data_IF_349699975887
#
_entry.id   IF_349699975887
#
_cell.length_a   1.000
_cell.length_b   1.000
_cell.length_c   1.000
_cell.angle_alpha   90.00
_cell.angle_beta   90.00
_cell.angle_gamma   90.00
#
_symmetry.space_group_name_H-M   'P 1'
#
loop_
_entity.id
_entity.type
_entity.pdbx_description
1 polymer ?
#
# COMPACT_ATOMS: atom_id res chain seq x y z
N UNK A 1 38.24 16.85 -23.93
CA UNK A 1 39.31 16.19 -23.25
C UNK A 1 40.22 16.96 -22.36
N UNK A 2 40.02 16.36 -21.48
CA UNK A 2 40.44 16.70 -19.48
C UNK A 2 40.54 15.74 -18.48
N UNK A 3 40.81 15.06 -18.48
CA UNK A 3 40.96 13.91 -17.63
C UNK A 3 40.55 14.61 -16.06
N UNK A 4 39.74 14.44 -15.39
CA UNK A 4 39.89 14.72 -13.70
C UNK A 4 40.53 13.05 -13.28
N UNK A 5 41.77 13.09 -12.80
CA UNK A 5 41.79 12.50 -11.67
C UNK A 5 41.45 12.58 -10.60
N UNK A 6 39.96 11.79 -10.31
CA UNK A 6 39.59 11.72 -8.90
C UNK A 6 40.35 11.17 -8.35
N UNK A 7 40.94 11.22 -7.07
CA UNK A 7 41.47 10.29 -5.90
C UNK A 7 40.30 9.77 -5.22
N UNK A 8 40.18 8.34 -5.84
CA UNK A 8 39.07 7.14 -5.16
C UNK A 8 39.42 7.18 -4.11
N UNK A 9 39.06 7.41 -2.84
CA UNK A 9 39.46 6.03 -1.76
C UNK A 9 39.17 4.58 -2.19
N UNK A 10 39.89 3.46 -2.72
CA UNK A 10 40.47 2.29 -2.97
C UNK A 10 39.62 1.77 -1.43
N UNK A 11 37.85 2.03 -1.69
CA UNK A 11 37.19 1.18 -0.91
C UNK A 11 37.93 -0.26 -0.79
N UNK A 12 38.85 -1.20 -0.02
CA UNK A 12 39.18 -2.42 -0.02
C UNK A 12 37.79 -3.09 0.14
N UNK A 13 37.72 -4.47 -1.09
CA UNK A 13 36.49 -4.93 -1.46
C UNK A 13 36.77 -5.73 -0.26
N UNK A 14 35.09 -6.20 0.61
CA UNK A 14 34.84 -6.69 1.77
C UNK A 14 35.74 -8.00 2.31
N UNK A 15 36.01 -8.31 2.81
CA UNK A 15 36.21 -10.18 2.27
C UNK A 15 35.12 -10.60 2.28
N UNK A 16 35.19 -11.76 1.63
CA UNK A 16 34.41 -12.96 1.13
C UNK A 16 33.47 -13.47 2.14
N UNK A 17 34.44 -13.41 3.47
CA UNK A 17 34.33 -13.80 5.10
C UNK A 17 33.22 -13.21 5.38
N UNK A 18 33.53 -11.62 5.65
CA UNK A 18 32.83 -10.70 6.10
C UNK A 18 31.54 -10.30 5.00
N UNK A 19 31.24 -10.70 4.10
CA UNK A 19 29.62 -10.38 3.13
C UNK A 19 28.91 -11.76 3.75
N UNK A 20 29.91 -12.91 3.51
CA UNK A 20 29.15 -14.05 4.36
C UNK A 20 28.74 -14.09 5.45
N UNK A 21 29.43 -13.37 6.70
CA UNK A 21 28.69 -13.29 8.20
C UNK A 21 27.76 -12.32 8.31
N UNK A 22 28.02 -11.04 6.98
CA UNK A 22 26.75 -10.24 7.18
C UNK A 22 25.57 -10.21 6.56
N UNK A 23 25.57 -11.68 5.32
CA UNK A 23 24.52 -12.09 5.08
C UNK A 23 23.76 -13.38 5.78
N UNK A 24 24.32 -14.09 6.86
CA UNK A 24 23.89 -15.09 7.09
C UNK A 24 23.81 -14.75 8.29
N UNK A 25 24.60 -13.97 9.10
CA UNK A 25 24.11 -13.68 10.76
C UNK A 25 22.61 -13.23 11.02
N UNK A 26 22.49 -12.48 9.70
CA UNK A 26 20.55 -12.23 10.37
C UNK A 26 19.60 -13.36 10.01
N UNK A 27 19.83 -14.15 9.13
CA UNK A 27 19.45 -15.91 9.05
C UNK A 27 19.52 -16.57 10.43
N UNK A 28 20.80 -16.77 10.46
CA UNK A 28 20.62 -17.72 11.67
C UNK A 28 20.04 -16.96 13.05
N UNK A 29 20.02 -15.83 13.26
CA UNK A 29 19.28 -14.94 14.21
C UNK A 29 17.96 -15.31 13.89
N UNK A 30 17.13 -15.38 12.93
CA UNK A 30 15.54 -15.40 12.82
C UNK A 30 15.32 -16.88 12.95
N UNK A 31 16.45 -17.67 12.74
CA UNK A 31 16.10 -19.14 12.83
C UNK A 31 16.30 -19.41 14.74
N UNK A 32 17.19 -18.51 15.31
CA UNK A 32 16.94 -18.79 16.80
C UNK A 32 15.63 -17.89 17.48
N UNK A 33 15.33 -16.97 16.59
CA UNK A 33 14.51 -16.28 17.01
C UNK A 33 12.91 -17.36 17.09
N UNK A 34 13.29 -17.69 15.76
CA UNK A 34 11.73 -18.83 15.37
C UNK A 34 12.02 -19.64 16.38
N UNK A 35 12.76 -20.25 17.10
CA UNK A 35 12.89 -21.65 17.93
C UNK A 35 12.54 -20.84 19.40
N UNK A 36 12.78 -19.59 19.67
CA UNK A 36 11.95 -19.35 21.01
C UNK A 36 10.86 -19.07 21.16
N UNK A 37 10.59 -18.10 20.11
CA UNK A 37 9.25 -16.65 19.94
C UNK A 37 7.85 -17.29 19.06
N UNK A 38 8.31 -18.52 17.88
CA UNK A 38 7.40 -19.09 16.86
C UNK A 38 6.28 -20.07 17.30
N UNK A 39 5.79 -19.61 18.67
CA UNK A 39 4.74 -20.50 18.86
C UNK A 39 3.12 -19.65 18.38
N UNK A 40 2.28 -20.31 17.73
CA UNK A 40 1.32 -20.38 17.72
C UNK A 40 -0.20 -20.43 19.07
N UNK A 41 -0.85 -19.09 19.35
CA UNK A 41 -1.79 -19.45 20.34
C UNK A 41 -2.99 -19.79 20.23
N UNK A 42 -3.82 -20.62 19.84
CA UNK A 42 -5.64 -21.14 19.06
C UNK A 42 -5.85 -21.04 20.10
N UNK A 43 -6.88 -20.34 20.21
CA UNK A 43 -7.90 -20.21 21.06
C UNK A 43 -8.85 -21.25 20.76
N UNK A 44 -8.75 -22.71 21.44
CA UNK A 44 -9.76 -23.98 21.50
C UNK A 44 -11.11 -24.03 21.91
N UNK A 45 -12.41 -24.20 22.40
CA UNK A 45 -13.54 -24.75 23.15
C UNK A 45 -13.25 -25.80 23.35
N UNK A 46 -12.77 -26.85 24.01
CA UNK A 46 -13.06 -27.98 24.56
C UNK A 46 -14.63 -28.18 24.64
N UNK A 47 -14.95 -29.08 24.21
CA UNK A 47 -16.36 -29.81 23.87
C UNK A 47 -16.22 -30.51 24.98
N UNK A 48 -17.19 -30.24 25.80
CA UNK A 48 -17.99 -31.04 27.01
C UNK A 48 -19.19 -31.82 26.44
N UNK A 49 -19.28 -33.34 25.91
CA UNK A 49 -20.57 -33.72 25.83
C UNK A 49 -21.29 -34.33 27.55
N UNK A 50 -22.43 -33.76 28.13
CA UNK A 50 -22.88 -34.11 29.06
C UNK A 50 -23.19 -35.47 28.94
N UNK A 51 -23.15 -36.57 29.59
CA UNK A 51 -23.69 -37.99 29.08
C UNK A 51 -25.15 -37.78 30.23
N UNK A 52 -26.28 -38.12 29.54
CA UNK A 52 -27.25 -38.28 30.36
C UNK A 52 -27.43 -40.01 30.92
N UNK A 53 -28.13 -40.13 31.78
CA UNK A 53 -27.98 -41.29 32.55
C UNK A 53 -29.23 -42.38 31.87
N UNK A 54 -28.65 -43.28 31.08
CA UNK A 54 -29.58 -44.14 30.76
C UNK A 54 -31.00 -44.26 31.52
N UNK A 55 -31.71 -44.33 30.98
CA UNK A 55 -33.07 -44.33 31.99
C UNK A 55 -33.35 -45.78 32.13
N UNK A 56 -33.66 -46.32 33.38
CA UNK A 56 -34.29 -47.69 33.82
C UNK A 56 -35.47 -48.02 33.49
N UNK A 57 -36.54 -47.22 32.96
CA UNK A 57 -37.65 -47.19 32.75
C UNK A 57 -38.07 -46.66 31.31
N UNK A 58 -38.78 -47.12 30.29
CA UNK A 58 -38.96 -46.92 29.09
C UNK A 58 -40.20 -45.99 28.88
N UNK A 59 -41.38 -45.87 29.94
CA UNK A 59 -42.40 -45.43 29.24
C UNK A 59 -42.70 -43.91 29.30
N UNK A 60 -41.90 -43.39 29.39
CA UNK A 60 -41.53 -41.94 29.28
C UNK A 60 -41.12 -41.88 27.47
N UNK A 61 -40.60 -42.15 26.71
CA UNK A 61 -40.32 -42.26 25.50
C UNK A 61 -41.44 -42.77 23.96
N UNK A 62 -41.71 -42.15 23.40
CA UNK A 62 -42.70 -42.28 22.66
C UNK A 62 -42.09 -41.08 21.15
N UNK A 63 -42.68 -41.52 19.92
CA UNK A 63 -42.27 -41.16 19.19
C UNK A 63 -42.41 -39.33 18.66
N UNK A 64 -43.33 -39.28 19.72
CA UNK A 64 -43.17 -37.63 20.11
C UNK A 64 -42.91 -36.78 21.49
N UNK A 65 -41.94 -37.72 22.10
CA UNK A 65 -41.08 -37.74 23.34
C UNK A 65 -39.76 -38.45 23.41
N UNK A 66 -38.60 -37.97 22.65
CA UNK A 66 -37.37 -38.53 22.08
C UNK A 66 -36.43 -38.82 23.49
N UNK A 67 -35.58 -39.34 23.54
CA UNK A 67 -34.92 -39.88 24.87
C UNK A 67 -33.64 -38.76 24.40
N UNK A 68 -33.91 -37.89 23.44
CA UNK A 68 -32.51 -36.39 23.58
C UNK A 68 -33.66 -35.53 22.74
N UNK A 69 -33.53 -34.49 23.71
CA UNK A 69 -34.73 -33.48 23.61
C UNK A 69 -34.24 -32.69 22.13
N UNK A 70 -35.32 -32.43 20.94
CA UNK A 70 -34.83 -31.77 19.83
C UNK A 70 -34.26 -30.77 20.37
N UNK A 71 -33.93 -30.12 21.31
CA UNK A 71 -33.33 -28.82 21.41
C UNK A 71 -32.01 -28.91 21.09
N UNK A 72 -31.62 -30.33 21.01
CA UNK A 72 -29.95 -30.70 21.36
C UNK A 72 -29.63 -31.10 19.71
N UNK A 73 -30.16 -30.01 18.67
CA UNK A 73 -29.07 -29.97 17.10
C UNK A 73 -28.88 -28.94 17.30
N UNK A 74 -27.98 -28.00 18.54
CA UNK A 74 -27.34 -27.50 18.58
C UNK A 74 -26.01 -28.22 19.01
N UNK A 75 -24.69 -27.77 17.94
CA UNK A 75 -23.96 -28.01 18.67
C UNK A 75 -23.34 -27.79 19.92
N UNK A 76 -22.70 -28.53 20.53
CA UNK A 76 -21.87 -28.82 21.99
C UNK A 76 -21.31 -27.66 22.33
N UNK A 77 -20.42 -27.13 21.46
CA UNK A 77 -19.31 -25.70 20.95
C UNK A 77 -20.50 -24.76 21.34
N UNK A 78 -21.61 -24.56 21.21
CA UNK A 78 -22.36 -23.51 21.06
C UNK A 78 -22.59 -23.51 22.80
N UNK A 79 -22.95 -24.34 23.67
CA UNK A 79 -23.58 -24.43 24.82
C UNK A 79 -22.22 -24.44 25.75
N UNK A 80 -20.93 -24.74 25.33
CA UNK A 80 -19.80 -24.61 26.41
C UNK A 80 -19.88 -23.11 27.05
N UNK A 81 -19.87 -23.62 28.27
CA UNK A 81 -19.31 -21.47 28.85
C UNK A 81 -18.45 -21.17 28.44
N UNK A 82 -17.75 -20.09 28.50
CA UNK A 82 -16.68 -19.40 28.48
C UNK A 82 -15.74 -19.85 28.95
N UNK A 83 -15.74 -20.59 30.36
CA UNK A 83 -14.48 -20.58 30.82
C UNK A 83 -13.97 -21.87 30.49
N UNK A 84 -14.45 -22.83 29.35
CA UNK A 84 -13.73 -24.01 28.56
C UNK A 84 -13.66 -23.63 27.56
N UNK A 85 -12.59 -21.89 27.25
CA UNK A 85 -11.89 -21.56 26.26
C UNK A 85 -10.02 -22.14 27.06
N UNK A 86 -9.98 -23.01 26.23
CA UNK A 86 -8.39 -23.19 26.67
C UNK A 86 -7.10 -22.81 25.47
N UNK A 87 -6.06 -22.46 25.55
CA UNK A 87 -4.95 -22.42 24.71
C UNK A 87 -4.50 -23.46 23.67
N UNK A 88 -4.35 -23.78 22.78
CA UNK A 88 -3.61 -24.87 22.02
C UNK A 88 -2.76 -23.85 21.75
N UNK A 89 -1.25 -24.57 21.75
CA UNK A 89 -0.08 -23.87 21.26
C UNK A 89 0.67 -24.97 20.51
N UNK A 90 1.05 -24.44 19.01
CA UNK A 90 1.59 -24.96 17.89
C UNK A 90 2.66 -24.06 17.60
N UNK A 91 3.60 -25.05 17.52
CA UNK A 91 4.58 -24.05 16.59
C UNK A 91 5.10 -23.63 14.67
N UNK A 92 4.75 -22.60 14.89
CA UNK A 92 5.00 -21.97 13.66
C UNK A 92 6.39 -23.25 12.92
N UNK A 93 6.24 -22.83 11.22
CA UNK A 93 6.70 -23.24 10.60
C UNK A 93 7.81 -22.33 10.42
N UNK A 94 9.23 -22.15 9.90
CA UNK A 94 10.15 -21.17 9.61
C UNK A 94 9.35 -20.41 8.51
N UNK A 95 8.75 -20.31 7.52
CA UNK A 95 8.51 -19.47 6.17
C UNK A 95 7.10 -19.09 6.91
N UNK A 96 6.30 -19.32 7.84
CA UNK A 96 5.31 -18.82 8.16
C UNK A 96 5.58 -17.66 9.42
N UNK A 97 6.70 -17.71 10.06
CA UNK A 97 7.27 -17.09 11.42
C UNK A 97 7.87 -16.00 10.36
N UNK A 98 8.40 -16.14 9.29
CA UNK A 98 9.05 -15.10 8.77
C UNK A 98 8.07 -14.15 8.08
N UNK A 99 7.17 -14.61 7.30
CA UNK A 99 6.03 -13.81 6.92
C UNK A 99 5.32 -13.34 8.10
N UNK A 100 5.10 -13.70 9.22
CA UNK A 100 4.58 -12.89 9.92
C UNK A 100 5.23 -11.88 10.55
N UNK A 101 6.17 -12.09 11.07
CA UNK A 101 7.52 -10.89 11.20
C UNK A 101 7.65 -9.63 10.17
N UNK A 102 7.34 -10.00 8.68
CA UNK A 102 7.31 -9.56 7.29
C UNK A 102 5.81 -8.87 7.34
N UNK A 103 4.37 -9.30 7.75
CA UNK A 103 3.36 -8.63 7.97
C UNK A 103 3.22 -7.31 9.16
N UNK A 104 3.93 -7.42 10.00
CA UNK A 104 3.74 -6.85 11.10
C UNK A 104 4.46 -5.12 10.43
N UNK A 105 5.77 -5.44 9.94
CA UNK A 105 5.97 -4.25 9.49
C UNK A 105 5.29 -3.62 8.02
N UNK A 106 4.99 -4.90 7.42
CA UNK A 106 4.20 -4.21 6.79
C UNK A 106 2.93 -3.81 6.76
N UNK A 107 2.23 -4.45 7.82
CA UNK A 107 1.17 -3.80 7.93
C UNK A 107 0.94 -2.73 8.85
N UNK A 108 2.09 -1.87 9.28
CA UNK A 108 2.56 -0.69 9.35
C UNK A 108 2.34 0.04 8.17
N UNK A 109 3.41 -0.05 7.16
CA UNK A 109 3.64 0.44 5.93
C UNK A 109 2.47 0.45 5.23
N UNK A 110 1.70 -0.70 5.01
CA UNK A 110 -0.08 -0.97 4.63
C UNK A 110 -1.07 0.31 4.84
N UNK A 111 -1.04 0.65 6.26
CA UNK A 111 -1.94 1.55 6.91
C UNK A 111 -1.76 2.47 6.28
N UNK A 112 -0.60 2.81 6.57
CA UNK A 112 0.32 4.61 6.28
C UNK A 112 0.27 5.08 4.61
N UNK A 113 0.99 4.13 3.54
CA UNK A 113 0.61 3.82 2.27
C UNK A 113 -0.87 3.47 1.86
N UNK A 114 -1.28 2.57 1.82
CA UNK A 114 -2.39 2.33 1.40
C UNK A 114 -3.72 2.98 1.86
N UNK A 115 -3.98 3.24 3.12
CA UNK A 115 -4.87 4.62 3.56
C UNK A 115 -4.37 5.52 3.01
N UNK A 116 -3.41 6.45 2.71
CA UNK A 116 -3.20 7.57 1.90
C UNK A 116 -3.58 6.85 0.00
N UNK A 117 -3.16 6.42 -0.41
CA UNK A 117 -3.14 5.93 -1.50
C UNK A 117 -4.56 5.88 -1.99
N UNK A 118 -5.64 5.16 -1.97
CA UNK A 118 -6.73 4.76 -2.04
C UNK A 118 -7.44 5.80 -2.07
N UNK A 119 -7.02 6.85 -1.04
CA UNK A 119 -8.31 8.54 -1.73
C UNK A 119 -7.12 9.02 -2.59
N UNK A 120 -5.59 9.15 -2.60
CA UNK A 120 -4.88 9.89 -3.73
C UNK A 120 -5.09 9.20 -4.85
N UNK A 121 -5.09 7.74 -5.48
CA UNK A 121 -4.81 7.59 -6.27
C UNK A 121 -6.32 8.21 -7.31
N UNK A 122 -7.45 7.93 -7.20
CA UNK A 122 -8.41 8.24 -7.87
C UNK A 122 -8.53 9.74 -8.05
N UNK A 123 -8.38 10.36 -6.92
CA UNK A 123 -8.52 11.63 -7.18
C UNK A 123 -7.36 12.36 -7.37
N UNK A 124 -6.16 11.81 -7.73
CA UNK A 124 -4.54 12.40 -8.51
C UNK A 124 -5.06 12.26 -9.69
N UNK A 125 -6.19 11.26 -10.35
CA UNK A 125 -5.70 10.57 -11.70
C UNK A 125 -7.23 12.10 -12.45
N UNK A 126 -8.28 12.13 -11.81
CA UNK A 126 -9.54 13.24 -11.43
C UNK A 126 -8.79 14.27 -11.93
N UNK A 127 -7.73 14.96 -10.55
CA UNK A 127 -6.86 15.88 -10.96
C UNK A 127 -6.11 16.45 -12.18
N UNK A 128 -5.58 15.26 -12.60
CA UNK A 128 -4.55 14.93 -13.66
C UNK A 128 -5.44 15.59 -15.09
N UNK A 129 -6.77 15.25 -15.59
CA UNK A 129 -7.74 15.47 -16.46
C UNK A 129 -7.91 16.88 -16.14
N UNK A 130 -8.55 17.39 -14.81
CA UNK A 130 -9.08 19.18 -14.88
C UNK A 130 -7.83 19.98 -15.06
N UNK A 131 -6.96 19.71 -14.70
CA UNK A 131 -5.46 20.43 -14.62
C UNK A 131 -4.72 20.30 -16.24
N UNK A 132 -5.61 19.23 -17.00
CA UNK A 132 -4.65 19.11 -18.14
C UNK A 132 -3.98 20.68 -18.94
N UNK A 133 -3.32 20.89 -20.12
CA UNK A 133 -3.29 21.87 -20.80
C UNK A 133 -4.51 21.81 -22.25
N UNK A 134 -5.11 23.35 -21.93
CA UNK A 134 -5.95 23.01 -23.17
C UNK A 134 -5.91 23.32 -24.60
N UNK A 135 -4.70 24.34 -24.62
CA UNK A 135 -4.36 24.33 -26.17
C UNK A 135 -2.68 23.73 -26.28
N UNK A 136 -2.47 23.99 -27.46
CA UNK A 136 -1.28 23.83 -28.67
C UNK A 136 -1.01 25.36 -28.09
N UNK A 137 0.61 25.06 -27.72
CA UNK A 137 1.18 26.72 -27.92
C UNK A 137 1.78 26.75 -29.46
N UNK A 138 1.68 27.66 -29.84
CA UNK A 138 3.03 28.17 -30.82
C UNK A 138 4.34 29.01 -30.68
N UNK A 139 4.96 28.46 -31.88
CA UNK A 139 6.26 28.14 -31.78
C UNK A 139 7.22 29.34 -31.09
N UNK A 140 6.77 30.92 -31.02
CA UNK A 140 7.11 31.78 -30.86
C UNK A 140 7.03 31.82 -29.11
N UNK A 141 5.73 31.53 -28.63
CA UNK A 141 5.26 31.41 -27.23
C UNK A 141 6.34 30.31 -26.78
N UNK A 142 6.63 29.01 -27.33
CA UNK A 142 7.22 28.29 -27.06
C UNK A 142 8.50 28.60 -26.91
N UNK A 143 8.94 29.37 -27.86
CA UNK A 143 10.48 30.12 -27.66
C UNK A 143 10.57 30.67 -26.48
N UNK A 144 9.74 31.66 -26.41
CA UNK A 144 9.58 32.82 -25.35
C UNK A 144 9.94 32.07 -23.84
N UNK A 145 8.92 31.03 -23.31
CA UNK A 145 8.96 30.45 -22.55
C UNK A 145 10.26 29.65 -22.32
N UNK A 146 10.28 28.61 -23.01
CA UNK A 146 11.68 27.93 -23.18
C UNK A 146 12.57 28.95 -22.63
N UNK A 147 13.30 30.12 -23.22
CA UNK A 147 14.37 31.07 -22.80
C UNK A 147 13.77 31.25 -21.58
N UNK A 148 13.07 31.70 -20.72
CA UNK A 148 12.68 32.33 -19.53
C UNK A 148 12.61 30.56 -18.40
N UNK A 149 12.83 29.45 -18.92
CA UNK A 149 12.71 28.06 -17.80
C UNK A 149 14.35 28.19 -17.91
N UNK A 150 15.29 28.64 -19.26
CA UNK A 150 16.22 28.45 -19.61
C UNK A 150 17.26 29.54 -18.64
N UNK A 151 16.88 30.73 -18.74
CA UNK A 151 17.23 31.69 -17.37
C UNK A 151 17.12 30.67 -16.11
N UNK A 152 15.95 30.40 -15.80
CA UNK A 152 16.00 30.03 -14.68
C UNK A 152 16.76 28.72 -14.05
N UNK A 153 16.78 27.84 -15.08
CA UNK A 153 17.81 26.55 -15.42
C UNK A 153 19.57 27.17 -14.84
N UNK A 154 19.70 28.34 -15.65
CA UNK A 154 21.00 28.55 -14.97
C UNK A 154 21.45 29.22 -13.95
N UNK A 155 20.38 30.17 -13.42
CA UNK A 155 20.34 30.75 -11.63
C UNK A 155 20.51 29.79 -11.00
N UNK A 156 19.31 28.10 -11.22
CA UNK A 156 19.39 27.33 -10.11
C UNK A 156 21.02 26.56 -10.07
N UNK A 157 21.66 26.12 -11.35
CA UNK A 157 22.68 25.63 -11.85
C UNK A 157 23.91 26.39 -11.37
N UNK A 158 24.22 27.86 -11.23
CA UNK A 158 25.24 28.53 -10.28
C UNK A 158 24.65 28.55 -9.26
N UNK A 159 23.48 28.91 -8.41
CA UNK A 159 23.19 27.97 -6.90
C UNK A 159 23.68 26.87 -6.66
N UNK A 160 23.13 25.55 -7.33
CA UNK A 160 23.93 24.51 -6.99
C UNK A 160 25.33 24.52 -7.20
N UNK A 161 26.26 24.92 -7.65
CA UNK A 161 27.37 25.50 -8.26
C UNK A 161 28.15 25.72 -7.07
N UNK A 162 27.50 27.16 -6.56
CA UNK A 162 28.12 27.58 -4.99
C UNK A 162 28.01 26.45 -3.81
N UNK A 163 26.63 25.90 -3.52
CA UNK A 163 26.38 24.88 -2.73
C UNK A 163 27.69 23.67 -3.01
N UNK A 164 27.70 23.82 -3.99
CA UNK A 164 28.83 22.07 -3.91
C UNK A 164 30.39 23.05 -3.95
N UNK A 165 30.57 24.35 -3.86
CA UNK A 165 31.99 25.10 -3.44
C UNK A 165 31.95 25.04 -2.05
N UNK A 166 31.00 25.54 -0.97
CA UNK A 166 30.43 25.55 0.31
C UNK A 166 31.02 23.74 0.40
N UNK A 167 30.81 22.87 -0.30
CA UNK A 167 30.89 21.17 0.38
C UNK A 167 32.05 21.36 0.00
N UNK A 168 32.98 21.49 -0.71
CA UNK A 168 34.72 21.38 -0.58
C UNK A 168 34.74 22.49 0.26
N UNK A 169 35.05 23.09 0.85
CA UNK A 169 35.18 24.53 1.67
C UNK A 169 34.92 23.73 3.15
N UNK A 170 34.28 22.58 3.27
CA UNK A 170 33.68 21.29 4.32
C UNK A 170 32.50 21.80 5.32
N UNK A 171 32.13 22.94 4.87
CA UNK A 171 31.06 23.72 5.53
C UNK A 171 29.70 22.70 5.76
N UNK A 172 29.38 21.80 5.98
CA UNK A 172 28.45 20.39 5.78
C UNK A 172 27.31 20.43 6.94
N UNK A 173 27.03 21.55 7.44
CA UNK A 173 26.52 22.09 8.24
C UNK A 173 24.90 22.22 8.07
N UNK A 174 24.24 22.47 8.92
CA UNK A 174 22.17 22.41 8.93
C UNK A 174 22.03 23.26 7.80
N UNK A 175 22.45 24.45 7.69
CA UNK A 175 22.00 25.61 6.43
C UNK A 175 22.24 24.88 5.17
N UNK A 176 23.55 24.11 5.17
CA UNK A 176 23.91 23.97 3.73
C UNK A 176 22.90 22.65 3.41
N UNK A 177 22.48 21.24 4.34
CA UNK A 177 21.53 20.46 4.03
C UNK A 177 20.00 21.22 3.70
N UNK A 178 19.74 22.43 4.29
CA UNK A 178 18.21 23.27 4.16
C UNK A 178 18.13 23.80 2.21
N UNK A 179 19.83 24.16 2.64
CA UNK A 179 19.84 24.80 0.43
C UNK A 179 19.80 23.98 -0.64
N UNK A 180 20.41 22.80 -0.09
CA UNK A 180 20.62 21.90 -0.98
C UNK A 180 19.27 21.04 -0.98
N UNK A 181 18.26 20.89 -0.37
CA UNK A 181 16.92 20.27 -0.81
C UNK A 181 15.98 21.81 -1.05
N UNK A 182 16.32 22.94 -0.40
CA UNK A 182 15.33 23.82 -1.54
C UNK A 182 15.90 24.03 -3.09
N UNK A 183 17.03 23.68 -3.85
CA UNK A 183 17.41 23.64 -4.72
C UNK A 183 17.35 22.61 -5.47
N UNK A 184 17.25 21.59 -5.13
CA UNK A 184 16.74 20.32 -5.02
C UNK A 184 15.15 19.95 -5.35
N UNK A 185 14.09 20.66 -4.40
CA UNK A 185 13.14 21.04 -5.11
C UNK A 185 12.72 22.15 -5.96
N UNK A 186 13.41 22.97 -6.19
CA UNK A 186 13.17 23.85 -7.35
C UNK A 186 13.69 23.42 -8.67
N UNK A 187 14.64 22.38 -9.02
CA UNK A 187 14.93 21.81 -9.70
C UNK A 187 13.67 20.73 -9.86
N UNK A 188 13.44 19.78 -9.65
CA UNK A 188 12.21 19.33 -9.41
C UNK A 188 10.73 19.94 -10.08
N UNK A 189 10.76 21.36 -9.65
CA UNK A 189 9.46 22.12 -10.01
C UNK A 189 10.13 22.35 -11.43
N UNK A 190 11.82 22.74 -11.77
CA UNK A 190 11.86 23.46 -13.32
C UNK A 190 11.35 22.24 -14.30
N UNK A 191 11.52 21.23 -13.57
CA UNK A 191 11.72 19.72 -14.75
C UNK A 191 10.36 19.32 -14.96
N UNK A 192 9.75 19.28 -13.58
CA UNK A 192 7.82 19.20 -14.37
C UNK A 192 7.37 20.33 -15.09
N UNK A 193 8.19 21.81 -14.52
CA UNK A 193 7.73 23.11 -15.62
C UNK A 193 8.22 22.64 -17.58
N UNK A 194 9.25 21.94 -17.20
CA UNK A 194 9.67 21.67 -18.62
C UNK A 194 8.55 20.47 -19.39
N UNK A 195 8.85 19.28 -18.76
CA UNK A 195 7.80 18.52 -18.95
C UNK A 195 6.54 19.08 -19.44
N UNK A 196 5.88 20.13 -18.89
CA UNK A 196 4.81 20.08 -19.15
C UNK A 196 4.89 21.51 -20.65
N UNK A 197 5.93 21.53 -20.64
CA UNK A 197 6.01 22.68 -21.99
C UNK A 197 6.25 21.41 -22.85
N UNK A 198 7.20 20.75 -23.12
CA UNK A 198 7.50 19.63 -24.26
C UNK A 198 6.37 18.91 -24.32
N UNK A 199 5.23 18.82 -23.64
CA UNK A 199 3.48 18.82 -23.65
C UNK A 199 2.69 19.29 -24.72
N UNK A 200 3.05 20.17 -24.63
CA UNK A 200 1.72 21.34 -24.78
C UNK A 200 2.60 21.79 -26.14
N UNK A 201 3.99 21.12 -26.78
CA UNK A 201 4.72 21.23 -27.65
C UNK A 201 5.36 20.38 -28.64
N UNK A 202 4.27 19.16 -29.07
CA UNK A 202 4.99 18.15 -29.63
C UNK A 202 5.70 18.21 -30.96
N UNK A 203 6.97 17.81 -30.53
CA UNK A 203 7.78 18.02 -31.73
C UNK A 203 7.91 17.02 -32.44
N UNK A 204 7.69 16.88 -33.76
CA UNK A 204 8.06 15.77 -34.54
C UNK A 204 7.18 16.27 -36.07
N UNK A 205 6.98 15.11 -37.61
CA UNK A 205 6.33 15.62 -38.69
C UNK A 205 4.96 14.69 -38.17
N UNK A 206 4.55 14.15 -36.86
CA UNK A 206 3.41 13.91 -36.57
C UNK A 206 2.53 14.62 -35.44
N UNK A 207 3.24 16.07 -35.21
CA UNK A 207 2.58 16.41 -34.05
C UNK A 207 0.90 16.23 -33.54
N UNK A 208 -0.36 16.58 -34.78
CA UNK A 208 -1.39 16.63 -34.20
C UNK A 208 -1.85 14.92 -33.83
N UNK A 209 -1.21 13.68 -34.38
CA UNK A 209 -1.58 12.55 -33.57
C UNK A 209 -0.63 12.30 -32.42
N UNK A 210 0.06 13.11 -32.31
CA UNK A 210 0.87 12.53 -31.04
C UNK A 210 0.23 13.54 -30.08
N UNK A 211 -0.21 14.73 -29.95
CA UNK A 211 -1.44 15.57 -29.51
C UNK A 211 -2.95 14.67 -28.96
N UNK A 212 -3.54 14.28 -29.94
CA UNK A 212 -4.54 13.53 -29.93
C UNK A 212 -4.41 12.05 -29.16
N UNK A 213 -2.62 11.70 -28.94
CA UNK A 213 -2.72 10.22 -27.87
C UNK A 213 -2.64 10.74 -26.44
N UNK A 214 -2.20 12.47 -26.18
CA UNK A 214 -2.03 12.66 -25.09
C UNK A 214 -3.30 13.32 -24.37
N UNK A 215 -4.29 13.78 -25.55
CA UNK A 215 -5.69 14.05 -24.96
C UNK A 215 -5.98 12.87 -24.70
N UNK A 216 -5.99 11.51 -25.36
CA UNK A 216 -6.95 10.21 -25.05
C UNK A 216 -6.18 9.80 -23.67
N UNK A 217 -4.98 10.20 -23.38
CA UNK A 217 -4.19 9.83 -22.33
C UNK A 217 -5.20 10.37 -21.40
N UNK A 218 -5.43 11.64 -20.96
CA UNK A 218 -5.65 12.50 -20.26
C UNK A 218 -7.68 12.26 -20.22
N UNK A 219 -8.07 11.65 -21.10
CA UNK A 219 -9.87 10.90 -20.79
C UNK A 219 -9.63 9.43 -20.56
N UNK A 220 -8.77 8.65 -20.65
CA UNK A 220 -7.87 7.34 -20.06
C UNK A 220 -7.50 7.68 -18.78
N UNK A 221 -7.20 8.79 -17.96
CA UNK A 221 -6.68 9.01 -16.82
C UNK A 221 -8.42 9.41 -16.22
N UNK A 222 -9.29 10.34 -16.77
CA UNK A 222 -10.50 10.65 -15.94
C UNK A 222 -11.09 9.55 -15.62
N UNK A 223 -11.06 8.12 -16.73
CA UNK A 223 -12.18 7.16 -16.54
C UNK A 223 -12.09 6.30 -15.46
N UNK A 224 -10.36 5.97 -15.06
CA UNK A 224 -9.80 4.92 -14.63
C UNK A 224 -10.45 5.75 -12.79
N UNK A 225 -9.69 6.87 -13.00
CA UNK A 225 -10.14 8.21 -12.05
C UNK A 225 -11.26 8.05 -11.32
N UNK A 226 -12.71 7.64 -12.06
CA UNK A 226 -13.70 7.86 -11.64
C UNK A 226 -13.94 6.15 -11.25
N UNK A 227 -13.66 5.28 -12.31
CA UNK A 227 -13.70 3.66 -11.58
C UNK A 227 -12.67 3.86 -10.47
N UNK A 228 -11.69 4.10 -10.25
CA UNK A 228 -10.81 3.90 -9.12
C UNK A 228 -11.71 4.99 -7.83
N UNK A 229 -12.66 6.13 -8.14
CA UNK A 229 -13.31 6.53 -6.96
C UNK A 229 -14.52 5.69 -6.92
N UNK A 230 -14.95 4.90 -7.42
CA UNK A 230 -16.06 3.64 -7.21
C UNK A 230 -15.50 2.44 -6.26
N UNK A 231 -14.24 2.19 -6.86
CA UNK A 231 -13.57 0.95 -6.08
C UNK A 231 -13.03 1.19 -5.04
N UNK A 232 -12.62 2.59 -4.58
CA UNK A 232 -12.00 3.03 -3.16
C UNK A 232 -13.27 3.60 -2.09
N UNK A 233 -14.30 3.65 -2.62
CA UNK A 233 -15.38 3.70 -2.20
C UNK A 233 -15.75 2.56 -1.39
N UNK A 234 -16.01 1.69 -2.58
CA UNK A 234 -16.24 0.24 -2.60
C UNK A 234 -15.42 -0.32 -1.08
N UNK A 235 -14.69 -0.33 -1.30
CA UNK A 235 -13.23 -0.81 -0.03
C UNK A 235 -13.30 -0.40 0.75
N UNK A 236 -13.74 1.17 1.07
CA UNK A 236 -13.65 1.81 2.33
C UNK A 236 -14.92 1.26 3.12
N UNK A 237 -16.18 1.43 2.21
CA UNK A 237 -17.24 0.89 2.97
C UNK A 237 -16.94 -1.11 3.44
N UNK A 238 -16.65 -1.32 2.68
CA UNK A 238 -16.50 -3.19 3.00
C UNK A 238 -15.43 -2.99 4.21
N UNK A 239 -14.69 -2.58 4.49
CA UNK A 239 -13.78 -2.43 5.87
C UNK A 239 -14.71 -1.89 6.90
N UNK A 240 -15.57 -0.86 6.91
CA UNK A 240 -16.40 -0.21 8.11
C UNK A 240 -17.68 -1.35 8.29
N UNK A 241 -18.12 -1.94 7.34
CA UNK A 241 -19.32 -2.33 7.40
C UNK A 241 -18.96 -3.96 7.84
N UNK A 242 -17.48 -4.65 7.49
CA UNK A 242 -17.53 -5.88 7.20
C UNK A 242 -16.14 -6.54 8.70
N UNK A 243 -15.77 -5.12 8.68
CA UNK A 243 -14.32 -5.28 9.26
C UNK A 243 -14.29 -4.87 10.95
N UNK A 244 -14.72 -3.61 10.89
CA UNK A 244 -14.61 -2.91 12.27
C UNK A 244 -15.39 -3.10 13.10
N UNK A 245 -17.07 -3.28 12.76
CA UNK A 245 -17.86 -3.60 13.31
C UNK A 245 -18.40 -5.38 13.62
N UNK A 246 -18.08 -6.02 15.03
CA UNK A 246 -18.20 -7.03 15.80
C UNK A 246 -19.42 -6.83 16.14
N UNK A 247 -20.75 -8.37 15.92
CA UNK A 247 -20.79 -8.83 14.88
C UNK A 247 -21.25 -7.98 13.32
N UNK A 248 -20.53 -8.55 12.39
CA UNK A 248 -20.41 -7.50 11.05
C UNK A 248 -21.91 -7.43 10.13
N UNK A 249 -21.71 -6.42 9.61
CA UNK A 249 -23.50 -5.89 9.73
C UNK A 249 -24.14 -6.15 8.20
N UNK A 250 -23.11 -6.81 7.58
CA UNK A 250 -23.35 -7.29 6.29
C UNK A 250 -21.81 -8.00 5.96
N UNK A 251 -22.36 -8.80 4.93
CA UNK A 251 -20.95 -9.47 3.88
C UNK A 251 -20.49 -9.03 2.59
N UNK A 252 -21.34 -7.79 2.61
CA UNK A 252 -21.05 -6.76 1.24
C UNK A 252 -20.43 -7.11 0.17
N UNK A 253 -19.04 -6.31 -0.38
CA UNK A 253 -18.49 -7.09 -1.24
C UNK A 253 -17.96 -8.93 -1.45
N UNK A 254 -18.09 -9.18 -0.24
CA UNK A 254 -18.50 -11.39 -0.07
C UNK A 254 -19.62 -11.41 -1.13
N UNK A 255 -20.36 -11.03 -0.67
CA UNK A 255 -21.88 -11.25 -1.41
C UNK A 255 -21.68 -10.97 -2.81
N UNK A 256 -21.28 -10.27 -3.28
CA UNK A 256 -21.04 -9.63 -4.46
C UNK A 256 -20.42 -10.66 -5.35
N UNK A 257 -19.33 -11.31 -4.69
CA UNK A 257 -18.27 -12.00 -5.29
C UNK A 257 -18.72 -13.10 -5.08
N UNK A 258 -19.15 -13.80 -4.52
CA UNK A 258 -20.60 -15.05 -4.54
C UNK A 258 -21.02 -14.92 -5.46
N UNK A 259 -22.25 -13.98 -5.74
CA UNK A 259 -23.02 -13.68 -6.86
C UNK A 259 -22.72 -14.05 -8.23
N UNK A 260 -21.14 -13.10 -8.51
CA UNK A 260 -20.39 -13.22 -9.58
C UNK A 260 -20.01 -14.60 -9.96
N UNK A 261 -19.59 -15.14 -9.07
CA UNK A 261 -19.24 -16.85 -9.17
C UNK A 261 -20.49 -17.64 -9.96
N UNK A 262 -21.21 -17.16 -9.40
CA UNK A 262 -22.57 -18.16 -9.58
C UNK A 262 -23.54 -17.86 -11.15
N UNK A 263 -22.45 -16.17 -11.62
CA UNK A 263 -23.11 -16.28 -13.17
C UNK A 263 -22.23 -17.02 -13.70
N UNK A 264 -20.80 -16.85 -13.04
CA UNK A 264 -19.59 -17.61 -14.07
C UNK A 264 -18.41 -17.67 -13.46
N UNK A 265 -17.96 -18.90 -12.83
CA UNK A 265 -17.14 -18.99 -11.88
C UNK A 265 -15.72 -17.97 -12.16
N UNK A 266 -15.28 -17.76 -13.52
CA UNK A 266 -14.12 -16.97 -13.67
C UNK A 266 -14.50 -15.63 -13.38
N UNK A 267 -15.82 -15.02 -13.28
CA UNK A 267 -16.04 -13.35 -13.18
C UNK A 267 -15.75 -13.28 -11.47
N UNK A 268 -16.39 -13.96 -10.47
CA UNK A 268 -16.31 -14.08 -9.12
C UNK A 268 -14.35 -13.70 -8.84
N UNK A 269 -13.54 -14.76 -9.17
CA UNK A 269 -12.21 -14.47 -9.22
C UNK A 269 -11.31 -13.34 -9.92
N UNK A 270 -11.72 -13.07 -11.44
CA UNK A 270 -11.39 -12.14 -11.82
C UNK A 270 -11.48 -10.93 -11.10
N UNK A 271 -12.81 -10.94 -10.69
CA UNK A 271 -13.64 -9.71 -9.55
C UNK A 271 -12.11 -9.58 -8.56
N UNK A 272 -12.19 -10.45 -7.71
CA UNK A 272 -11.46 -10.72 -6.54
C UNK A 272 -10.30 -10.31 -6.86
N UNK A 273 -9.34 -10.57 -8.07
CA UNK A 273 -8.25 -10.23 -8.70
C UNK A 273 -7.88 -8.99 -8.58
N UNK A 274 -8.78 -8.41 -9.12
CA UNK A 274 -9.03 -6.57 -9.70
C UNK A 274 -8.85 -5.93 -8.26
N UNK A 275 -9.71 -6.24 -7.14
CA UNK A 275 -9.60 -5.06 -6.16
C UNK A 275 -8.58 -5.60 -5.39
N UNK A 276 -7.92 -6.90 -5.63
CA UNK A 276 -6.69 -6.83 -4.74
C UNK A 276 -5.22 -5.80 -5.35
N UNK A 277 -5.61 -5.73 -6.70
CA UNK A 277 -4.60 -5.32 -7.63
C UNK A 277 -4.88 -4.02 -7.48
N UNK A 278 -6.20 -3.39 -7.38
CA UNK A 278 -6.54 -2.13 -6.87
C UNK A 278 -5.65 -1.69 -5.09
N UNK A 279 -5.97 -2.50 -4.52
CA UNK A 279 -4.70 -1.68 -3.65
C UNK A 279 -3.35 -1.76 -3.30
N UNK A 280 -3.13 -3.10 -4.14
CA UNK A 280 -1.65 -2.70 -4.25
C UNK A 280 -1.48 -1.43 -5.46
N UNK A 281 -1.89 -1.04 -6.04
CA UNK A 281 -2.02 -0.02 -6.88
C UNK A 281 -1.81 1.58 -6.22
N UNK A 282 -2.65 1.20 -4.89
CA UNK A 282 -3.21 2.44 -4.24
C UNK A 282 -2.08 2.59 -3.31
N UNK A 283 -1.42 1.63 -2.33
CA UNK A 283 -0.12 1.45 -1.89
C UNK A 283 0.88 1.92 -2.82
N UNK A 284 1.48 1.45 -4.06
CA UNK A 284 1.66 2.59 -4.96
C UNK A 284 1.69 3.94 -5.00
N UNK A 285 0.47 4.13 -5.78
CA UNK A 285 0.21 5.72 -5.13
C UNK A 285 0.28 6.56 -3.52
N UNK A 286 -0.19 5.70 -3.11
CA UNK A 286 0.48 6.46 -1.44
C UNK A 286 1.90 6.77 -1.11
N UNK A 287 2.82 5.44 -1.44
CA UNK A 287 4.29 5.40 -0.99
C UNK A 287 4.66 6.79 -2.13
N UNK A 288 4.46 6.75 -3.35
CA UNK A 288 4.93 7.82 -4.65
C UNK A 288 4.40 9.05 -3.87
N UNK A 289 3.35 9.21 -3.57
CA UNK A 289 2.54 10.49 -3.01
C UNK A 289 3.30 11.56 -1.37
N UNK A 290 3.43 10.21 -0.60
CA UNK A 290 3.97 10.45 0.59
C UNK A 290 5.03 10.87 0.78
N UNK A 291 6.00 10.23 -0.05
CA UNK A 291 7.82 10.86 -0.40
C UNK A 291 8.06 10.80 1.56
N UNK A 292 8.13 9.77 1.88
CA UNK A 292 7.88 10.05 3.72
C UNK A 292 9.36 10.20 3.83
N UNK A 293 10.18 11.48 4.70
CA UNK A 293 11.01 11.24 5.85
C UNK A 293 10.38 10.44 6.58
N UNK A 294 10.01 8.62 6.22
CA UNK A 294 10.01 8.22 7.49
C UNK A 294 11.25 7.78 8.37
N UNK A 295 10.83 8.52 9.72
CA UNK A 295 11.94 8.64 10.90
C UNK A 295 13.36 8.57 10.55
N UNK A 296 14.13 7.65 9.48
CA UNK A 296 15.17 7.22 9.34
C UNK A 296 15.89 7.14 8.31
N UNK A 297 15.02 6.93 7.05
CA UNK A 297 15.38 7.32 5.74
C UNK A 297 14.72 8.28 4.78
N UNK A 298 15.60 8.74 4.19
CA UNK A 298 14.91 9.96 3.10
C UNK A 298 14.20 9.47 2.07
N UNK A 299 12.99 8.75 1.49
CA UNK A 299 12.50 8.18 0.29
C UNK A 299 12.50 9.57 -0.55
N UNK A 300 13.25 8.71 -1.68
CA UNK A 300 13.25 9.94 -3.09
C UNK A 300 12.16 9.39 -3.90
N UNK A 301 11.22 10.57 -4.07
CA UNK A 301 9.95 10.54 -5.04
C UNK A 301 10.28 9.85 -6.24
N UNK A 302 9.32 8.54 -6.34
CA UNK A 302 9.25 7.80 -7.79
C UNK A 302 9.08 8.95 -9.03
N UNK A 303 10.09 8.95 -9.70
CA UNK A 303 9.66 9.38 -11.04
C UNK A 303 10.06 8.35 -12.22
N UNK A 304 8.89 8.21 -13.43
CA UNK A 304 8.97 7.74 -14.58
C UNK A 304 10.45 8.11 -15.02
N UNK A 305 11.26 6.98 -15.54
CA UNK A 305 12.52 7.65 -16.36
C UNK A 305 13.74 8.22 -15.54
N UNK A 306 13.49 8.91 -14.35
CA UNK A 306 14.05 10.06 -13.55
C UNK A 306 14.62 9.12 -12.15
N UNK A 307 14.29 8.46 -11.75
CA UNK A 307 14.72 7.56 -10.31
C UNK A 307 16.16 6.86 -10.57
N UNK A 308 16.91 7.08 -9.69
CA UNK A 308 18.22 6.44 -9.70
C UNK A 308 17.56 4.63 -9.36
N UNK A 309 18.92 4.25 -9.70
CA UNK A 309 18.50 2.62 -9.72
C UNK A 309 18.19 1.80 -7.99
N UNK A 310 19.21 2.79 -7.18
CA UNK A 310 19.01 2.34 -5.46
C UNK A 310 18.07 2.89 -5.08
N UNK A 311 17.75 4.13 -5.40
CA UNK A 311 16.46 4.57 -4.79
C UNK A 311 15.09 3.97 -5.43
N UNK A 312 15.08 3.81 -6.62
CA UNK A 312 13.96 2.80 -7.03
C UNK A 312 13.96 1.29 -6.75
N UNK A 313 15.02 0.77 -6.35
CA UNK A 313 15.02 -0.83 -5.84
C UNK A 313 14.73 -0.59 -4.30
N UNK A 314 15.03 0.35 -3.20
CA UNK A 314 14.54 0.61 -1.88
C UNK A 314 12.59 0.85 -1.81
N UNK A 315 12.54 1.64 -2.51
CA UNK A 315 11.15 2.09 -2.66
C UNK A 315 10.01 0.37 -3.08
N UNK A 316 10.55 -0.21 -4.68
CA UNK A 316 10.11 -1.43 -4.84
C UNK A 316 10.15 -2.39 -3.78
N UNK A 317 11.34 -2.13 -2.89
CA UNK A 317 11.29 -3.09 -1.33
C UNK A 317 10.35 -2.83 -0.46
N UNK A 318 10.37 -1.25 -0.19
CA UNK A 318 8.94 -1.09 0.27
C UNK A 318 7.27 -1.39 0.09
N UNK A 319 7.53 -1.46 -1.31
CA UNK A 319 6.15 -1.80 -1.99
C UNK A 319 6.03 -3.64 -2.35
N UNK A 320 6.70 -4.55 -2.22
CA UNK A 320 6.88 -5.71 -1.91
C UNK A 320 6.80 -6.53 -0.66
N UNK A 321 7.08 -5.40 0.67
CA UNK A 321 7.36 -5.75 1.85
C UNK A 321 5.42 -5.36 2.43
N UNK A 322 5.01 -4.11 1.59
CA UNK A 322 3.33 -4.34 2.17
C UNK A 322 2.75 -4.90 1.54
N UNK A 323 2.90 -5.70 0.11
CA UNK A 323 2.15 -6.46 -0.39
C UNK A 323 2.24 -7.77 0.24
N UNK A 324 2.91 -8.33 1.45
CA UNK A 324 2.58 -9.62 1.94
C UNK A 324 1.38 -9.10 2.85
N UNK A 325 1.43 -7.92 3.23
CA UNK A 325 0.15 -7.47 4.25
C UNK A 325 -1.20 -7.13 3.56
N UNK A 326 -1.40 -6.96 2.12
CA UNK A 326 -2.37 -6.59 1.00
C UNK A 326 -3.43 -7.87 1.27
N UNK A 327 -2.40 -9.08 1.01
CA UNK A 327 -2.45 -10.16 0.71
C UNK A 327 -3.10 -10.46 2.01
N UNK A 328 -2.67 -10.75 3.48
CA UNK A 328 -3.29 -11.04 4.35
C UNK A 328 -4.62 -10.20 4.97
N UNK A 329 -4.40 -8.65 4.20
CA UNK A 329 -5.57 -7.50 4.88
C UNK A 329 -7.17 -8.64 3.92
N UNK A 330 -6.40 -9.23 2.85
CA UNK A 330 -7.72 -9.29 1.83
C UNK A 330 -8.12 -10.57 1.92
N UNK A 331 -7.25 -11.83 2.53
CA UNK A 331 -7.88 -12.83 3.21
C UNK A 331 -8.74 -12.75 4.06
N UNK A 332 -8.32 -12.13 4.75
CA UNK A 332 -9.33 -11.29 6.38
C UNK A 332 -10.31 -10.52 5.91
N UNK A 333 -10.69 -9.56 4.93
CA UNK A 333 -11.74 -8.95 4.39
C UNK A 333 -12.42 -9.40 3.27
N UNK A 334 -11.94 -10.67 2.82
CA UNK A 334 -12.98 -11.73 2.02
C UNK A 334 -12.98 -13.06 2.88
N UNK A 335 -13.10 -13.19 3.53
CA UNK A 335 -12.74 -14.48 4.47
C UNK A 335 -13.96 -15.52 4.15
N UNK A 336 -15.60 -15.13 3.96
CA UNK A 336 -16.81 -15.73 3.46
C UNK A 336 -16.11 -16.19 1.96
N UNK A 337 -15.63 -15.20 1.37
CA UNK A 337 -15.08 -15.86 -0.28
C UNK A 337 -14.52 -16.53 -0.52
N UNK A 338 -13.17 -16.14 0.18
CA UNK A 338 -11.87 -16.86 0.12
C UNK A 338 -11.74 -18.25 1.05
N UNK A 339 -13.28 -18.70 1.51
CA UNK A 339 -13.45 -19.76 2.20
C UNK A 339 -12.52 -21.06 2.08
N UNK A 340 -11.84 -21.72 2.97
CA UNK A 340 -11.17 -23.07 2.37
C UNK A 340 -10.10 -22.45 1.46
N UNK A 341 -9.56 -21.91 1.54
CA UNK A 341 -8.22 -21.86 0.69
C UNK A 341 -7.38 -21.57 1.24
N UNK A 342 -5.89 -22.00 0.38
CA UNK A 342 -4.40 -21.92 1.60
C UNK A 342 -4.68 -20.50 2.19
N UNK A 343 -4.52 -19.39 1.06
CA UNK A 343 -3.99 -18.13 1.36
C UNK A 343 -5.38 -17.52 3.02
N UNK A 344 -6.64 -18.28 3.30
CA UNK A 344 -6.99 -17.81 4.13
C UNK A 344 -6.51 -18.97 5.54
N UNK A 345 -5.92 -20.05 5.35
CA UNK A 345 -5.54 -21.13 6.44
C UNK A 345 -3.81 -20.28 6.60
N UNK A 346 -3.40 -19.67 6.22
CA UNK A 346 -2.30 -19.28 5.94
C UNK A 346 -2.30 -17.93 6.97
N UNK A 347 -2.86 -17.06 6.43
CA UNK A 347 -3.08 -15.35 6.19
C UNK A 347 -3.54 -15.33 7.21
N UNK A 348 -5.32 -15.71 7.59
CA UNK A 348 -5.99 -16.05 8.32
C UNK A 348 -5.85 -16.62 9.66
N UNK A 349 -5.53 -17.85 9.61
CA UNK A 349 -5.66 -18.25 11.36
C UNK A 349 -4.55 -18.45 12.14
N UNK A 350 -3.61 -19.26 11.53
CA UNK A 350 -2.41 -19.39 11.92
C UNK A 350 -1.52 -17.62 11.81
N UNK A 351 -1.25 -16.34 11.72
CA UNK A 351 -1.11 -15.52 11.48
C UNK A 351 -1.73 -14.55 12.41
N UNK A 352 -3.04 -14.45 12.76
CA UNK A 352 -3.26 -13.47 13.55
C UNK A 352 -3.61 -14.27 15.21
N UNK A 353 -2.86 -15.73 15.23
CA UNK A 353 -2.78 -16.61 16.56
C UNK A 353 -1.25 -16.20 16.96
N UNK A 354 -0.67 -15.91 16.48
CA UNK A 354 0.79 -15.67 16.81
C UNK A 354 1.07 -14.92 17.56
N UNK A 355 1.34 -15.45 18.74
CA UNK A 355 1.99 -14.82 20.45
C UNK A 355 2.96 -13.38 20.21
N UNK A 356 1.97 -12.51 20.72
CA UNK A 356 2.64 -11.04 21.03
C UNK A 356 1.74 -10.36 19.90
N UNK A 357 1.68 -10.76 18.37
CA UNK A 357 0.80 -9.84 17.81
C UNK A 357 -0.69 -9.87 17.15
N UNK A 358 -1.30 -11.12 18.16
CA UNK A 358 -2.65 -11.65 18.15
C UNK A 358 -3.02 -10.09 19.04
N UNK A 359 -2.71 -9.09 19.94
CA UNK A 359 -3.39 -8.15 20.24
C UNK A 359 -3.68 -7.21 19.51
N UNK A 360 -2.89 -6.95 17.88
CA UNK A 360 -2.80 -5.70 17.08
C UNK A 360 -3.66 -6.05 16.05
N UNK A 361 -4.18 -7.29 15.68
CA UNK A 361 -5.27 -7.96 14.68
C UNK A 361 -6.75 -7.63 15.55
N UNK A 362 -6.65 -8.63 16.55
CA UNK A 362 -7.87 -8.87 17.50
C UNK A 362 -8.36 -7.06 17.55
N UNK A 363 -7.87 -5.88 17.69
CA UNK A 363 -8.27 -4.40 18.05
C UNK A 363 -8.62 -4.29 16.49
N UNK A 364 -8.24 -4.85 15.68
CA UNK A 364 -7.99 -3.93 14.24
C UNK A 364 -7.42 -2.89 14.02
N UNK A 365 -6.47 -2.30 14.66
CA UNK A 365 -5.36 -1.11 15.47
C UNK A 365 -5.32 -0.54 13.39
N UNK A 366 -4.98 -1.85 12.57
CA UNK A 366 -4.16 -1.27 11.35
C UNK A 366 -5.27 -0.90 10.55
N UNK A 367 -6.65 -1.43 10.06
CA UNK A 367 -7.54 -1.34 9.37
C UNK A 367 -8.24 0.18 10.13
N UNK A 368 -8.57 0.94 11.55
CA UNK A 368 -8.88 1.62 12.06
C UNK A 368 -7.60 2.84 10.83
N UNK A 369 -6.40 2.80 11.54
CA UNK A 369 -5.39 3.31 10.61
C UNK A 369 -5.78 3.72 9.70
N UNK A 370 -6.01 2.59 8.76
CA UNK A 370 -6.09 2.83 7.50
C UNK A 370 -7.24 3.87 6.99
N UNK A 371 -8.09 3.47 7.64
CA UNK A 371 -9.73 4.29 7.28
C UNK A 371 -9.37 5.55 7.65
N UNK A 372 -8.80 6.09 8.94
CA UNK A 372 -8.35 7.25 9.32
C UNK A 372 -7.56 8.10 8.69
N UNK A 373 -6.20 7.63 7.87
CA UNK A 373 -5.69 8.43 7.13
C UNK A 373 -6.24 8.16 5.27
N UNK A 374 -6.91 7.39 5.17
CA UNK A 374 -8.07 7.90 4.20
C UNK A 374 -8.88 9.22 4.35
N UNK A 375 -9.83 9.34 5.30
CA UNK A 375 -10.17 10.07 5.49
C UNK A 375 -9.67 11.77 5.95
N UNK A 376 -8.47 11.82 6.25
CA UNK A 376 -7.86 12.72 6.55
C UNK A 376 -7.54 13.35 5.19
N UNK A 377 -6.75 12.39 3.94
CA UNK A 377 -6.28 12.42 2.78
C UNK A 377 -7.59 13.07 1.92
N UNK A 378 -8.56 12.41 2.07
CA UNK A 378 -9.76 12.81 1.65
C UNK A 378 -10.40 14.32 1.70
N UNK A 379 -10.14 14.40 3.14
CA UNK A 379 -10.11 15.86 3.52
C UNK A 379 -9.40 17.08 3.08
N UNK A 380 -7.87 16.70 3.16
CA UNK A 380 -6.99 17.57 2.56
C UNK A 380 -7.18 17.77 0.98
N UNK A 381 -7.65 16.69 0.18
CA UNK A 381 -7.78 17.01 -1.08
C UNK A 381 -9.01 17.83 -1.11
N UNK A 382 -10.52 17.98 -0.27
CA UNK A 382 -11.30 18.46 -0.66
C UNK A 382 -10.87 19.50 -0.06
N UNK A 383 -10.27 20.12 0.74
CA UNK A 383 -9.70 21.52 1.06
C UNK A 383 -8.50 22.07 0.28
N UNK A 384 -8.02 21.51 -0.10
CA UNK A 384 -6.63 21.88 -0.64
C UNK A 384 -6.14 21.31 -2.13
N UNK A 385 -7.07 20.21 -2.75
CA UNK A 385 -7.13 19.92 -3.96
C UNK A 385 -7.09 21.05 -4.70
N UNK A 386 -7.90 22.17 -4.49
CA UNK A 386 -8.43 22.81 -5.55
C UNK A 386 -7.15 23.85 -5.18
N UNK A 387 -6.91 24.51 -4.47
CA UNK A 387 -5.52 25.14 -4.30
C UNK A 387 -4.10 24.76 -4.60
N UNK A 388 -3.98 23.08 -5.37
CA UNK A 388 -2.47 22.88 -5.78
C UNK A 388 -1.90 23.89 -6.75
N UNK A 389 -0.78 24.62 -6.73
CA UNK A 389 -0.72 25.71 -7.49
C UNK A 389 -0.90 25.13 -8.87
N UNK A 390 -1.46 26.33 -9.61
CA UNK A 390 -1.25 26.67 -11.41
C UNK A 390 0.49 26.10 -11.25
N UNK A 391 0.28 25.44 -12.38
CA UNK A 391 2.32 25.39 -12.67
C UNK A 391 2.67 26.82 -13.04
N UNK A 392 3.88 27.24 -12.31
CA UNK A 392 4.31 28.54 -11.95
C UNK A 392 4.68 28.90 -13.63
N UNK A 393 4.25 29.39 -13.99
CA UNK A 393 4.38 30.31 -15.36
C UNK A 393 2.70 30.15 -16.43
N UNK A 394 2.27 31.32 -16.22
CA UNK A 394 1.33 32.13 -18.07
C UNK A 394 1.10 31.25 -18.56
N UNK A 395 0.83 29.58 -18.66
CA UNK A 395 -0.04 29.27 -19.42
C UNK A 395 -1.51 29.75 -19.65
N UNK A 396 -1.93 30.89 -18.98
CA UNK A 396 -2.78 31.19 -19.62
C UNK A 396 -2.86 32.31 -20.64
N UNK A 397 -3.70 30.89 -21.73
CA UNK A 397 -3.92 31.49 -22.95
C UNK A 397 -4.97 32.67 -22.67
N UNK A 398 -4.38 33.95 -23.40
CA UNK A 398 -4.90 35.12 -23.30
C UNK A 398 -5.94 34.20 -25.00
N UNK A 399 -7.29 34.13 -24.57
CA UNK A 399 -8.07 34.04 -25.58
C UNK A 399 -8.19 35.44 -26.22
#
# INVERSE_FOLDING_TARGET
>A
MVRREGVGEVQSPPSKLSFLFSSFFPFFLLLLLERLVGKVDFTVRHLSSSVESFPSSWSGFSSGQPCISPSTRQCSAYTASASSETTWTMRATFPEYVVALATIVGSVLFSIFGGVGIACLPLGLIFSFIRRPKAVITRSQYIKEATELGKKARELKKAAEALHQEERSGNKGRKWRKNVKAVQKELLLLEDDMNALEEMYPQGEQAETTWAFTILGYIGKLILGIIGLVVSVAWVAHIVIYLLIDPPLSPFLNEVFVKLDSVWGLLGTAAFAFFCLYLLLAVIAGETMLGLKLVFITIHPMKWGGTLMNSFLFNVGLILLSSISVIQFCATAFAYYAQATAAQEIFGHTLQSLRGIKYLYKYNVFQYAFVGLSLITLVYYALFGWRKRKPTGRFQLSN
#
